data_IF_057694654609
#
_entry.id   IF_057694654609
#
_cell.length_a   1.000
_cell.length_b   1.000
_cell.length_c   1.000
_cell.angle_alpha   90.00
_cell.angle_beta   90.00
_cell.angle_gamma   90.00
#
_symmetry.space_group_name_H-M   'P 1'
#
loop_
_entity.id
_entity.type
_entity.pdbx_description
1 polymer ?
#
# COMPACT_ATOMS: atom_id res chain seq x y z
N UNK A 1 -6.15 -11.17 -9.47
CA UNK A 1 -6.43 -12.25 -9.18
C UNK A 1 -6.13 -12.94 -7.99
N UNK A 2 -6.48 -12.32 -7.10
CA UNK A 2 -6.47 -12.31 -5.42
C UNK A 2 -7.28 -12.15 -4.70
N UNK A 3 -8.25 -10.86 -5.17
CA UNK A 3 -9.07 -10.31 -4.48
C UNK A 3 -10.37 -10.29 -5.89
N UNK A 4 -11.20 -11.95 -5.84
CA UNK A 4 -12.17 -11.85 -7.21
C UNK A 4 -13.57 -10.77 -6.37
N UNK A 5 -13.63 -10.50 -5.33
CA UNK A 5 -14.58 -9.65 -4.94
C UNK A 5 -14.46 -8.61 -4.86
N UNK A 6 -15.02 -7.91 -5.71
CA UNK A 6 -15.36 -6.61 -6.30
C UNK A 6 -15.57 -5.47 -4.98
N UNK A 7 -16.40 -5.88 -3.91
CA UNK A 7 -17.31 -4.71 -2.99
C UNK A 7 -16.05 -5.21 -2.06
N UNK A 8 -14.94 -5.42 -2.27
CA UNK A 8 -14.01 -5.26 -0.85
C UNK A 8 -13.74 -4.00 -0.50
N UNK A 9 -13.36 -3.50 0.59
CA UNK A 9 -12.58 -2.29 1.18
C UNK A 9 -11.07 -2.16 0.98
N UNK A 10 -10.67 -1.12 0.15
CA UNK A 10 -9.21 -0.77 -0.13
C UNK A 10 -8.81 0.31 0.35
N UNK A 11 -7.68 0.78 0.87
CA UNK A 11 -6.67 1.67 1.53
C UNK A 11 -5.64 1.46 0.42
N UNK A 12 -5.88 3.18 -0.23
CA UNK A 12 -4.84 3.39 -0.98
C UNK A 12 -3.79 4.44 0.06
N UNK A 13 -2.71 3.66 0.35
CA UNK A 13 -1.95 4.27 1.38
C UNK A 13 -0.54 5.12 0.32
N UNK A 14 -0.76 6.64 0.48
CA UNK A 14 0.28 7.04 -0.24
C UNK A 14 -0.39 7.48 -2.07
N UNK A 15 -1.86 7.62 -2.37
CA UNK A 15 -2.55 7.70 -3.42
C UNK A 15 -1.87 8.82 -4.23
N UNK A 16 -0.94 9.64 -3.69
CA UNK A 16 -0.68 10.82 -4.74
C UNK A 16 -1.88 11.51 -5.44
N UNK A 17 -1.64 11.62 -6.74
CA UNK A 17 -2.72 11.80 -7.48
C UNK A 17 -3.47 10.97 -8.36
N UNK A 18 -3.73 9.91 -7.52
CA UNK A 18 -5.01 8.73 -7.78
C UNK A 18 -4.61 7.94 -8.57
N UNK A 19 -3.30 7.96 -9.26
CA UNK A 19 -3.10 6.70 -10.85
C UNK A 19 -3.93 5.55 -10.20
N UNK A 20 -3.31 4.68 -8.82
CA UNK A 20 -3.90 3.41 -8.35
C UNK A 20 -5.25 3.35 -8.57
N UNK A 21 -6.11 4.54 -7.90
CA UNK A 21 -7.90 4.74 -7.97
C UNK A 21 -8.09 4.63 -9.27
N UNK A 22 -7.75 5.09 -10.24
CA UNK A 22 -7.85 5.02 -11.61
C UNK A 22 -7.93 3.40 -11.90
N UNK A 23 -6.96 2.77 -11.60
CA UNK A 23 -6.41 1.85 -12.21
C UNK A 23 -7.97 0.26 -11.41
N UNK A 24 -7.93 0.74 -9.94
CA UNK A 24 -8.87 -0.13 -9.36
C UNK A 24 -10.40 -0.01 -10.33
N UNK A 25 -10.93 1.66 -10.10
CA UNK A 25 -12.03 1.71 -11.10
C UNK A 25 -12.27 0.93 -12.64
N UNK A 26 -11.13 0.75 -13.23
CA UNK A 26 -10.68 -0.21 -14.25
C UNK A 26 -11.30 -1.24 -14.23
N UNK A 27 -10.78 -2.08 -13.00
CA UNK A 27 -10.73 -3.20 -12.48
C UNK A 27 -12.17 -3.54 -12.18
N UNK A 28 -13.13 -2.78 -12.20
CA UNK A 28 -14.58 -3.03 -11.46
C UNK A 28 -14.47 -2.74 -9.76
N UNK A 29 -13.76 -2.28 -9.14
CA UNK A 29 -13.68 -2.09 -7.25
C UNK A 29 -13.99 -0.65 -7.39
N UNK A 30 -15.18 -0.50 -6.22
CA UNK A 30 -16.34 0.57 -6.07
C UNK A 30 -15.68 1.20 -4.65
N UNK A 31 -14.98 0.65 -3.69
CA UNK A 31 -14.80 0.64 -2.30
C UNK A 31 -13.25 1.19 -1.42
N UNK A 32 -13.02 2.07 -2.09
CA UNK A 32 -11.70 2.23 -1.81
C UNK A 32 -11.43 3.79 -1.01
N UNK A 33 -10.67 4.07 -0.23
CA UNK A 33 -10.38 5.53 0.44
C UNK A 33 -9.05 5.57 -0.25
N UNK A 34 -8.41 6.96 -0.09
CA UNK A 34 -6.85 7.00 -0.14
C UNK A 34 -6.68 8.25 0.79
N UNK A 35 -4.57 7.81 1.05
CA UNK A 35 -4.41 8.95 1.98
C UNK A 35 -2.95 9.04 1.49
N UNK A 36 -3.09 10.50 1.17
CA UNK A 36 -1.51 11.14 1.35
C UNK A 36 -0.88 12.31 1.73
N UNK A 37 0.25 12.28 2.33
CA UNK A 37 0.80 13.88 3.16
C UNK A 37 0.30 14.67 2.39
N UNK A 38 0.58 15.02 0.90
CA UNK A 38 0.72 16.19 0.08
C UNK A 38 -1.22 16.65 0.00
N UNK A 39 -1.24 17.39 0.89
CA UNK A 39 -2.79 17.94 0.60
C UNK A 39 -2.51 18.72 -1.29
N UNK A 40 -1.60 19.11 -1.78
CA UNK A 40 -1.76 19.66 -2.96
C UNK A 40 -1.56 18.66 -4.39
N UNK A 41 -1.41 17.25 -3.76
CA UNK A 41 -1.40 16.08 -4.87
C UNK A 41 -2.99 15.25 -4.65
N UNK A 42 -3.52 15.68 -3.52
CA UNK A 42 -4.96 15.27 -3.03
C UNK A 42 -5.73 16.21 -4.14
N UNK A 43 -5.68 17.47 -3.70
CA UNK A 43 -6.72 18.36 -4.57
C UNK A 43 -6.13 18.15 -6.01
N UNK A 44 -5.22 17.83 -6.86
CA UNK A 44 -5.79 17.15 -8.28
C UNK A 44 -6.50 15.72 -8.73
N UNK A 45 -6.73 15.02 -7.47
CA UNK A 45 -7.33 13.61 -7.79
C UNK A 45 -8.91 14.08 -8.29
N UNK A 46 -9.24 13.26 -9.47
CA UNK A 46 -10.90 13.44 -10.15
C UNK A 46 -11.77 13.70 -8.83
N UNK A 47 -12.72 14.24 -8.93
CA UNK A 47 -14.11 14.21 -8.19
C UNK A 47 -14.40 12.76 -7.83
N UNK A 48 -14.73 12.07 -7.25
CA UNK A 48 -15.71 11.19 -7.10
C UNK A 48 -14.61 9.80 -7.57
N UNK A 49 -13.44 9.57 -7.41
CA UNK A 49 -12.50 8.79 -7.63
C UNK A 49 -12.48 7.90 -6.50
N UNK A 50 -12.26 8.38 -5.04
CA UNK A 50 -12.01 7.94 -4.05
C UNK A 50 -13.77 8.05 -3.34
N UNK A 51 -14.31 7.17 -2.30
CA UNK A 51 -14.89 7.72 -1.39
C UNK A 51 -14.27 8.46 -0.04
N UNK A 52 -13.42 8.26 0.33
CA UNK A 52 -12.90 9.63 0.99
C UNK A 52 -11.03 9.70 0.56
N UNK A 53 -11.20 11.05 0.91
CA UNK A 53 -9.24 11.04 0.78
C UNK A 53 -8.69 11.57 1.90
N UNK A 54 -7.65 11.22 2.42
CA UNK A 54 -7.64 11.81 4.18
C UNK A 54 -5.69 12.77 4.03
N UNK A 55 -5.52 13.40 4.44
CA UNK A 55 -3.90 13.50 4.90
C UNK A 55 -3.63 12.83 5.61
N UNK A 56 -2.55 12.37 5.22
CA UNK A 56 -1.89 11.38 6.81
C UNK A 56 -0.41 11.37 6.46
N UNK A 57 0.12 11.35 7.49
CA UNK A 57 1.64 10.77 7.28
C UNK A 57 1.88 9.24 7.88
N UNK A 58 2.23 8.92 6.67
CA UNK A 58 2.20 7.14 6.99
C UNK A 58 3.36 6.93 7.93
N UNK A 59 4.29 7.47 7.92
CA UNK A 59 5.13 7.53 9.22
C UNK A 59 4.86 7.39 10.83
N UNK A 60 3.23 7.67 10.90
CA UNK A 60 2.44 7.84 12.26
C UNK A 60 1.54 6.98 12.22
N UNK A 61 1.25 6.52 13.25
CA UNK A 61 -0.30 6.05 13.51
C UNK A 61 -0.89 6.86 12.22
N UNK A 62 -2.12 6.26 11.76
CA UNK A 62 -3.41 6.44 11.11
C UNK A 62 -4.40 6.56 11.83
N UNK A 63 -5.14 7.45 11.73
CA UNK A 63 -6.83 7.55 12.89
C UNK A 63 -7.94 6.50 11.59
N UNK A 64 -7.74 5.47 11.49
CA UNK A 64 -8.42 4.29 11.36
C UNK A 64 -8.42 3.06 12.02
N UNK A 65 -9.31 2.79 12.24
CA UNK A 65 -9.89 1.78 13.47
C UNK A 65 -9.39 0.39 13.19
N UNK A 66 -8.83 -0.24 13.71
CA UNK A 66 -7.79 -1.44 13.49
C UNK A 66 -9.72 -3.07 12.59
N UNK A 67 -8.68 -3.76 11.77
CA UNK A 67 -9.24 -4.25 10.98
C UNK A 67 -10.47 -3.43 9.99
N UNK A 68 -10.50 -2.44 9.61
CA UNK A 68 -10.98 -1.58 8.83
C UNK A 68 -10.92 -1.67 7.11
N UNK A 69 -10.08 -2.36 6.69
CA UNK A 69 -9.91 -2.35 5.11
C UNK A 69 -9.66 -4.07 4.85
N UNK A 70 -10.38 -4.58 4.09
CA UNK A 70 -10.33 -6.07 2.88
C UNK A 70 -9.06 -5.90 2.57
N UNK A 71 -8.16 -5.09 2.24
CA UNK A 71 -7.01 -4.95 1.54
C UNK A 71 -6.14 -3.79 1.22
N UNK A 72 -5.03 -3.48 1.28
CA UNK A 72 -4.14 -2.02 1.64
C UNK A 72 -3.51 -2.10 0.53
N UNK A 73 -3.28 -0.92 0.00
CA UNK A 73 -2.46 -0.93 -1.63
C UNK A 73 -1.44 -0.19 -1.19
N UNK A 74 -0.32 0.08 -1.28
CA UNK A 74 1.16 1.18 -1.10
C UNK A 74 1.89 1.28 -2.79
N UNK A 75 1.61 1.66 -3.73
CA UNK A 75 2.40 1.60 -4.62
C UNK A 75 2.77 3.00 -4.90
N UNK A 76 4.31 2.85 -4.85
CA UNK A 76 5.34 4.37 -5.68
C UNK A 76 5.61 4.95 -4.38
N UNK A 77 4.99 5.07 -3.08
CA UNK A 77 5.35 5.70 -1.97
C UNK A 77 6.76 4.53 -1.08
N UNK A 78 7.04 3.81 -1.42
CA UNK A 78 8.18 3.58 -0.74
C UNK A 78 9.41 3.56 -1.58
N UNK A 79 10.23 5.29 -1.41
CA UNK A 79 11.18 5.56 -2.18
C UNK A 79 12.06 6.57 -1.07
N UNK A 80 12.73 6.98 -1.87
CA UNK A 80 13.95 7.69 -1.01
C UNK A 80 13.58 8.80 -0.59
N UNK A 81 13.55 9.03 1.00
CA UNK A 81 13.83 10.08 1.60
C UNK A 81 11.78 10.86 2.50
N UNK A 82 11.12 9.37 1.82
CA UNK A 82 9.35 9.39 2.19
C UNK A 82 9.45 8.08 3.29
N UNK A 83 9.01 7.22 2.79
CA UNK A 83 7.71 6.45 4.33
C UNK A 83 8.50 4.90 4.55
N UNK A 84 8.99 5.24 6.07
CA UNK A 84 9.80 4.16 6.71
C UNK A 84 8.86 2.78 6.99
N UNK A 85 9.87 1.33 6.96
CA UNK A 85 9.42 0.12 6.77
C UNK A 85 8.38 -0.18 8.13
N UNK A 86 8.43 0.81 9.28
CA UNK A 86 7.43 0.61 10.15
C UNK A 86 6.03 1.20 9.71
N UNK A 87 5.82 1.87 8.79
CA UNK A 87 4.21 1.63 8.20
C UNK A 87 3.66 0.34 7.80
N UNK A 88 4.51 -0.92 7.12
CA UNK A 88 3.83 -2.02 6.92
C UNK A 88 3.30 -2.54 8.09
N UNK A 89 3.69 -2.20 9.84
CA UNK A 89 3.00 -2.05 11.01
C UNK A 89 1.51 -1.65 10.45
N UNK A 90 1.18 -0.67 10.70
CA UNK A 90 -0.19 0.22 10.57
C UNK A 90 -0.82 -0.81 9.33
N UNK A 91 0.03 -1.28 8.28
CA UNK A 91 -0.94 -1.43 7.19
C UNK A 91 -1.47 -2.93 7.75
N UNK A 92 -1.06 -3.80 8.84
CA UNK A 92 -1.59 -4.93 9.21
C UNK A 92 -2.28 -4.55 9.61
N UNK A 93 -2.13 -3.43 11.02
CA UNK A 93 -3.33 -3.37 11.83
C UNK A 93 -4.60 -3.10 11.62
N UNK A 94 -4.50 -2.02 10.16
CA UNK A 94 -5.67 -1.68 9.57
C UNK A 94 -6.44 -3.01 8.97
N UNK A 95 -6.04 -3.69 8.40
CA UNK A 95 -6.12 -5.06 7.44
C UNK A 95 -6.84 -6.36 8.47
N UNK A 96 -8.50 -6.59 7.51
CA UNK A 96 -8.83 -7.78 8.45
C UNK A 96 -7.48 -9.09 8.63
N UNK A 97 -8.28 -9.62 9.20
CA UNK A 97 -7.27 -11.14 9.00
C UNK A 97 -7.67 -11.68 8.11
N UNK A 98 -6.80 -12.69 6.98
CA UNK A 98 -6.87 -12.72 5.81
C UNK A 98 -7.19 -11.77 4.48
N UNK A 99 -7.18 -10.34 5.10
CA UNK A 99 -6.91 -9.23 4.28
C UNK A 99 -5.84 -9.06 3.51
N UNK A 100 -5.31 -8.53 2.36
CA UNK A 100 -4.09 -8.53 1.45
C UNK A 100 -3.27 -6.87 1.47
N UNK A 101 -2.24 -7.29 1.51
CA UNK A 101 -1.39 -5.69 1.51
C UNK A 101 -0.78 -6.37 0.30
N UNK A 102 -0.68 -5.65 -0.38
CA UNK A 102 0.21 -5.16 -1.93
C UNK A 102 0.94 -3.80 -1.60
N UNK A 103 2.46 -3.41 -2.12
CA UNK A 103 3.34 -2.52 -2.24
C UNK A 103 4.28 -2.75 -3.42
N UNK A 104 4.83 -1.55 -3.28
CA UNK A 104 6.19 -1.62 -3.93
C UNK A 104 7.32 -0.87 -3.48
N UNK A 105 8.60 -1.41 -3.23
CA UNK A 105 9.71 -1.08 -2.45
C UNK A 105 10.70 -0.27 -3.87
N UNK A 106 11.15 0.79 -3.61
CA UNK A 106 12.32 1.12 -4.57
C UNK A 106 13.23 0.16 -4.39
N UNK A 107 14.28 -0.51 -5.80
CA UNK A 107 15.14 -1.53 -5.17
C UNK A 107 16.38 -0.52 -4.70
N UNK A 108 16.75 0.37 -4.74
CA UNK A 108 17.51 1.16 -3.90
C UNK A 108 17.59 1.52 -2.10
N UNK A 109 16.15 1.32 -1.94
CA UNK A 109 16.33 1.70 -0.81
C UNK A 109 15.74 0.53 0.15
N UNK A 110 15.18 -0.97 -0.34
CA UNK A 110 15.09 -2.07 0.40
C UNK A 110 16.13 -2.52 1.18
N UNK A 111 17.19 -2.96 0.96
CA UNK A 111 17.86 -3.19 1.94
C UNK A 111 18.60 -1.97 2.92
N UNK A 112 19.19 -0.25 2.59
CA UNK A 112 19.14 0.17 2.81
C UNK A 112 18.53 1.26 3.95
N UNK A 113 17.05 0.96 3.88
CA UNK A 113 16.16 1.44 4.86
C UNK A 113 15.63 -0.02 5.63
N UNK A 114 15.74 -1.04 5.44
CA UNK A 114 15.79 -1.91 6.18
C UNK A 114 14.12 -2.50 6.17
N UNK A 115 14.07 -2.51 4.53
CA UNK A 115 12.86 -2.94 4.30
C UNK A 115 13.01 -4.65 4.50
N UNK A 116 13.27 -5.06 4.05
CA UNK A 116 13.96 -6.84 3.99
C UNK A 116 13.99 -7.03 5.65
N UNK A 117 14.54 -6.10 6.40
CA UNK A 117 14.70 -6.75 7.57
C UNK A 117 13.44 -6.82 8.19
N UNK A 118 12.28 -6.13 8.30
CA UNK A 118 10.79 -5.45 8.74
C UNK A 118 9.90 -6.85 7.58
N UNK A 119 10.09 -6.98 6.99
CA UNK A 119 9.20 -8.34 5.91
C UNK A 119 9.90 -9.38 6.70
N UNK A 120 10.97 -10.08 7.00
CA UNK A 120 11.41 -10.63 7.84
C UNK A 120 10.68 -10.96 9.18
N UNK A 121 10.88 -9.89 10.08
CA UNK A 121 10.55 -9.79 10.97
C UNK A 121 8.99 -9.90 11.26
N UNK A 122 8.32 -9.41 10.40
CA UNK A 122 6.28 -9.42 10.25
C UNK A 122 6.23 -11.42 10.36
N UNK A 123 6.90 -11.52 9.32
CA UNK A 123 6.89 -13.19 8.68
C UNK A 123 7.15 -13.84 9.91
N UNK A 124 8.39 -13.99 10.81
CA UNK A 124 8.45 -14.47 12.03
C UNK A 124 7.58 -14.30 13.10
N UNK A 125 6.88 -13.67 13.52
CA UNK A 125 5.82 -13.07 14.73
C UNK A 125 4.73 -13.72 13.94
N UNK A 126 4.91 -13.91 12.05
CA UNK A 126 3.59 -14.78 11.96
C UNK A 126 2.31 -13.79 12.22
N UNK A 127 2.67 -12.62 11.36
CA UNK A 127 1.62 -11.05 11.18
C UNK A 127 1.00 -11.32 9.76
N UNK A 128 2.03 -11.77 9.23
CA UNK A 128 1.76 -12.10 7.26
C UNK A 128 1.80 -13.00 6.78
N UNK A 129 1.51 -13.96 5.20
CA UNK A 129 2.35 -15.06 5.02
C UNK A 129 2.24 -13.85 3.68
N UNK A 130 3.75 -14.57 3.01
CA UNK A 130 3.75 -14.08 1.67
C UNK A 130 3.04 -15.19 0.52
N UNK A 131 2.22 -14.23 -0.73
CA UNK A 131 2.23 -14.49 -1.44
C UNK A 131 2.85 -14.45 -2.54
N UNK A 132 3.17 -13.43 -3.16
CA UNK A 132 4.29 -13.25 -4.01
C UNK A 132 5.10 -12.15 -3.53
N UNK A 133 6.34 -12.16 -3.90
CA UNK A 133 7.41 -11.06 -3.94
C UNK A 133 8.77 -11.17 -4.69
N UNK A 134 8.52 -10.74 -5.34
CA UNK A 134 9.77 -10.33 -6.97
C UNK A 134 10.09 -8.93 -7.15
N UNK A 135 11.44 -8.84 -8.03
CA UNK A 135 11.46 -7.69 -8.38
C UNK A 135 11.01 -7.37 -10.00
N UNK A 136 10.71 -6.07 -9.91
CA UNK A 136 10.56 -6.16 -11.79
C UNK A 136 10.54 -4.56 -11.82
N UNK A 137 10.74 -4.40 -12.88
CA UNK A 137 11.01 -3.51 -14.22
C UNK A 137 9.52 -2.17 -13.36
N UNK A 138 9.95 -1.10 -12.69
CA UNK A 138 8.99 -0.36 -11.99
C UNK A 138 8.62 1.17 -13.44
N UNK A 139 9.63 1.48 -13.43
CA UNK A 139 9.81 2.56 -14.87
C UNK A 139 10.52 2.32 -15.67
N UNK A 140 10.21 1.50 -16.46
CA UNK A 140 11.62 0.89 -18.10
C UNK A 140 11.88 2.32 -18.68
N UNK A 141 10.86 3.07 -18.62
CA UNK A 141 11.60 4.48 -19.29
C UNK A 141 13.02 4.89 -18.74
N UNK A 142 12.73 4.80 -17.53
CA UNK A 142 13.89 5.42 -16.48
C UNK A 142 15.01 4.49 -15.87
N UNK A 143 15.01 3.02 -15.89
CA UNK A 143 15.65 2.05 -15.62
C UNK A 143 15.75 2.19 -14.07
N UNK A 144 14.20 2.16 -13.47
CA UNK A 144 13.81 2.32 -12.74
C UNK A 144 13.49 0.53 -11.86
N UNK A 145 13.88 -0.39 -11.03
CA UNK A 145 13.32 -1.17 -10.40
C UNK A 145 12.88 -1.18 -9.38
N UNK A 146 11.83 -1.92 -8.95
CA UNK A 146 11.43 -2.38 -7.63
C UNK A 146 10.76 -3.63 -7.22
N UNK A 147 11.08 -3.93 -5.91
CA UNK A 147 10.34 -5.08 -5.23
C UNK A 147 8.61 -4.72 -5.08
N UNK A 148 7.99 -5.94 -5.98
CA UNK A 148 6.64 -6.08 -5.75
C UNK A 148 6.17 -7.19 -4.48
N UNK A 149 5.70 -6.60 -3.42
CA UNK A 149 5.04 -7.61 -2.12
C UNK A 149 3.61 -7.33 -2.04
N UNK A 150 3.30 -9.20 -2.23
CA UNK A 150 2.15 -9.30 -2.29
C UNK A 150 1.50 -10.41 -0.66
N UNK A 151 1.25 -10.05 0.29
CA UNK A 151 1.15 -10.86 1.39
C UNK A 151 -0.72 -10.68 1.90
N UNK A 152 -0.84 -11.84 2.62
CA UNK A 152 -2.40 -11.97 3.50
C UNK A 152 -1.77 -11.74 4.74
N UNK A 153 -2.47 -11.00 5.60
CA UNK A 153 -2.56 -11.08 7.19
C UNK A 153 -3.17 -11.96 7.79
N UNK A 154 -2.29 -11.81 8.75
CA UNK A 154 -2.55 -13.39 10.36
C UNK A 154 -2.64 -12.66 11.10
N UNK A 155 -3.99 -13.09 11.92
CA UNK A 155 -4.53 -12.36 12.71
C UNK A 155 -5.05 -13.36 14.12
#
# INVERSE_FOLDING_TARGET
KYAKDKNIKIYDAGCGTGLVGVELKKFGYNEYDGADLSQKLLDLIPKNLYKNLFKADLNKPVEINDNAYDAVMCVGTFTFGHVKPQALDEFIRITKNKGLICFTINEGIHEEYGFDKKIEELARQNKWKKIEFFKSDYIASKDVNAWLGLYEVIK
#
